data_IF_313708828490
#
_entry.id   IF_313708828490
#
_cell.length_a   1.000
_cell.length_b   1.000
_cell.length_c   1.000
_cell.angle_alpha   90.00
_cell.angle_beta   90.00
_cell.angle_gamma   90.00
#
_symmetry.space_group_name_H-M   'P 1'
#
loop_
_entity.id
_entity.type
_entity.pdbx_description
1 polymer ?
#
# COMPACT_ATOMS: atom_id res chain seq x y z
N UNK A 1 10.63 50.51 -16.59
CA UNK A 1 10.85 49.12 -16.12
C UNK A 1 9.73 48.79 -17.29
N UNK A 2 9.55 48.77 -18.70
CA UNK A 2 8.64 48.39 -19.62
C UNK A 2 8.13 46.79 -19.54
N UNK A 3 6.86 46.97 -19.34
CA UNK A 3 5.87 45.60 -19.16
C UNK A 3 5.97 45.44 -20.84
N UNK A 4 7.01 43.98 -20.88
CA UNK A 4 6.39 43.35 -22.21
C UNK A 4 4.89 42.91 -22.38
N UNK A 5 4.38 43.54 -23.15
CA UNK A 5 2.72 43.39 -23.17
C UNK A 5 3.21 42.57 -24.72
N UNK A 6 3.52 41.04 -24.73
CA UNK A 6 3.34 40.35 -25.82
C UNK A 6 1.85 40.34 -26.40
N UNK A 7 2.16 41.04 -26.99
CA UNK A 7 0.60 40.86 -27.89
C UNK A 7 0.27 39.37 -28.74
N UNK A 8 -0.21 38.55 -28.07
CA UNK A 8 -0.02 36.90 -28.94
C UNK A 8 -1.11 37.68 -30.40
N UNK A 9 -0.56 36.36 -31.56
CA UNK A 9 -0.85 36.42 -32.39
C UNK A 9 -2.37 35.70 -32.77
N UNK A 10 -3.46 36.38 -33.72
CA UNK A 10 -4.99 35.31 -33.57
C UNK A 10 -4.87 33.93 -33.84
N UNK A 11 -4.06 32.95 -33.89
CA UNK A 11 -3.53 32.16 -34.23
C UNK A 11 -2.86 31.65 -32.90
N UNK A 12 -2.52 32.07 -32.54
CA UNK A 12 -2.31 31.79 -30.50
C UNK A 12 -3.24 31.81 -29.60
N UNK A 13 -4.11 33.03 -30.21
CA UNK A 13 -5.46 33.33 -29.36
C UNK A 13 -6.65 32.24 -29.46
N UNK A 14 -6.84 31.57 -30.45
CA UNK A 14 -7.24 30.76 -30.90
C UNK A 14 -6.84 29.13 -30.85
N UNK A 15 -5.62 28.92 -30.44
CA UNK A 15 -4.90 27.94 -30.24
C UNK A 15 -5.10 27.90 -28.02
N UNK A 16 -5.03 29.01 -27.51
CA UNK A 16 -5.27 29.28 -26.46
C UNK A 16 -6.91 28.83 -26.24
N UNK A 17 -7.73 29.11 -26.75
CA UNK A 17 -8.96 28.92 -26.64
C UNK A 17 -9.28 27.59 -26.77
N UNK A 18 -8.90 27.01 -27.73
CA UNK A 18 -9.42 25.14 -27.91
C UNK A 18 -9.10 24.96 -26.84
N UNK A 19 -7.93 25.28 -26.39
CA UNK A 19 -6.97 24.41 -25.16
C UNK A 19 -7.70 24.38 -24.04
N UNK A 20 -8.12 25.59 -23.53
CA UNK A 20 -9.26 26.20 -22.39
C UNK A 20 -10.64 25.38 -22.47
N UNK A 21 -11.26 25.12 -24.08
CA UNK A 21 -12.12 24.23 -24.35
C UNK A 21 -12.20 23.27 -23.53
N UNK A 22 -11.19 22.27 -24.37
CA UNK A 22 -10.73 21.23 -24.04
C UNK A 22 -10.61 20.43 -22.81
N UNK A 23 -9.92 21.64 -22.27
CA UNK A 23 -9.59 21.80 -20.67
C UNK A 23 -11.00 21.52 -19.78
N UNK A 24 -12.17 22.51 -20.28
CA UNK A 24 -12.86 23.02 -19.82
C UNK A 24 -14.15 20.93 -19.89
N UNK A 25 -14.21 20.74 -21.08
CA UNK A 25 -14.73 19.62 -21.42
C UNK A 25 -14.13 18.39 -21.00
N UNK A 26 -13.05 17.88 -20.37
CA UNK A 26 -12.38 16.75 -19.29
C UNK A 26 -12.52 17.03 -18.08
N UNK A 27 -12.47 18.00 -17.68
CA UNK A 27 -12.93 18.54 -16.59
C UNK A 27 -13.96 18.27 -16.58
N UNK A 28 -15.49 18.81 -17.18
CA UNK A 28 -16.83 18.35 -16.93
C UNK A 28 -17.54 16.76 -16.90
N UNK A 29 -16.33 15.91 -17.99
CA UNK A 29 -16.24 14.93 -18.34
C UNK A 29 -15.79 13.36 -17.62
N UNK A 30 -15.05 14.21 -16.57
CA UNK A 30 -13.89 13.79 -15.81
C UNK A 30 -13.83 12.23 -15.26
N UNK A 31 -15.11 12.37 -14.50
CA UNK A 31 -15.75 11.26 -14.00
C UNK A 31 -16.23 9.68 -14.93
N UNK A 32 -17.13 10.66 -15.97
CA UNK A 32 -17.69 9.79 -17.23
C UNK A 32 -16.17 9.00 -17.83
N UNK A 33 -15.61 9.52 -17.92
CA UNK A 33 -14.06 9.54 -18.96
C UNK A 33 -13.12 8.42 -17.93
N UNK A 34 -13.08 8.46 -16.41
CA UNK A 34 -12.48 7.94 -15.33
C UNK A 34 -13.57 6.53 -15.23
N UNK A 35 -14.75 6.55 -15.40
CA UNK A 35 -15.75 5.05 -15.60
C UNK A 35 -15.74 4.62 -16.68
N UNK A 36 -15.48 4.58 -17.89
CA UNK A 36 -15.08 4.43 -19.06
C UNK A 36 -13.76 3.55 -19.29
N UNK A 37 -12.66 4.12 -18.75
CA UNK A 37 -11.73 3.54 -19.03
C UNK A 37 -11.40 2.71 -17.62
N UNK A 38 -12.56 2.74 -16.42
CA UNK A 38 -11.87 1.22 -15.66
C UNK A 38 -12.77 0.24 -16.19
N UNK A 39 -13.68 0.43 -16.85
CA UNK A 39 -14.58 -0.61 -17.53
C UNK A 39 -13.64 -1.45 -18.77
N UNK A 40 -13.23 -0.42 -19.64
CA UNK A 40 -12.54 -1.27 -20.49
C UNK A 40 -11.10 -1.75 -20.28
N UNK A 41 -10.21 -1.15 -19.31
CA UNK A 41 -9.74 -2.33 -18.12
C UNK A 41 -9.48 -3.29 -17.73
N UNK A 42 -10.95 -3.46 -17.29
CA UNK A 42 -11.43 -4.63 -17.18
C UNK A 42 -11.79 -5.57 -18.09
N UNK A 43 -12.39 -5.10 -18.37
CA UNK A 43 -12.69 -5.72 -19.99
C UNK A 43 -11.84 -6.29 -20.89
N UNK A 44 -10.64 -5.54 -20.81
CA UNK A 44 -9.08 -5.77 -21.65
C UNK A 44 -8.01 -6.16 -20.89
N UNK A 45 -8.54 -6.54 -19.38
CA UNK A 45 -7.36 -6.60 -18.48
C UNK A 45 -5.98 -7.42 -18.86
N UNK A 46 -6.23 -8.69 -19.98
CA UNK A 46 -5.01 -9.04 -20.13
C UNK A 46 -4.14 -8.53 -21.23
N UNK A 47 -4.93 -8.17 -22.13
CA UNK A 47 -4.36 -7.19 -23.38
C UNK A 47 -3.19 -5.86 -22.56
N UNK A 48 -3.91 -5.29 -21.66
CA UNK A 48 -3.22 -3.78 -21.11
C UNK A 48 -1.81 -4.30 -20.15
N UNK A 49 -2.06 -5.46 -19.45
CA UNK A 49 -0.72 -6.49 -18.51
C UNK A 49 -0.17 -6.67 -19.79
N UNK A 50 -0.34 -7.66 -21.14
CA UNK A 50 0.66 -7.67 -21.88
C UNK A 50 1.71 -6.43 -22.54
N UNK A 51 0.53 -5.21 -22.77
CA UNK A 51 1.07 -4.24 -23.79
C UNK A 51 2.06 -3.86 -22.67
N UNK A 52 1.90 -3.49 -21.20
CA UNK A 52 3.10 -3.05 -20.13
C UNK A 52 3.77 -3.69 -19.97
N UNK A 53 3.71 -5.42 -20.53
CA UNK A 53 5.08 -5.76 -20.20
C UNK A 53 5.79 -5.35 -21.67
N UNK A 54 5.17 -5.58 -22.76
CA UNK A 54 6.11 -5.33 -23.50
C UNK A 54 6.40 -3.89 -24.13
N UNK A 55 6.01 -3.06 -23.37
CA UNK A 55 6.30 -1.53 -23.23
C UNK A 55 7.53 -1.28 -22.50
N UNK A 56 7.51 -1.69 -21.29
CA UNK A 56 8.61 -2.05 -20.24
C UNK A 56 9.60 -2.79 -20.98
N UNK A 57 9.87 -4.20 -21.19
CA UNK A 57 10.86 -5.01 -22.05
C UNK A 57 11.48 -3.98 -22.89
N UNK A 58 10.54 -3.35 -24.02
CA UNK A 58 11.11 -2.41 -25.08
C UNK A 58 11.87 -1.09 -24.47
N UNK A 59 11.73 -0.56 -23.13
CA UNK A 59 12.32 0.60 -22.75
C UNK A 59 13.26 -0.10 -22.27
N UNK A 60 13.49 -1.55 -21.06
CA UNK A 60 14.80 -2.54 -21.04
C UNK A 60 15.87 -2.38 -21.89
N UNK A 61 15.10 -2.82 -23.30
CA UNK A 61 16.24 -3.60 -24.31
C UNK A 61 16.70 -2.59 -25.23
N UNK A 62 16.17 -1.33 -25.35
CA UNK A 62 16.92 -0.07 -25.97
C UNK A 62 17.46 1.63 -25.34
N UNK A 63 17.18 1.09 -23.77
CA UNK A 63 17.19 2.01 -22.87
C UNK A 63 18.99 1.74 -22.64
N UNK A 64 19.94 2.69 -22.30
CA UNK A 64 21.33 2.94 -21.99
C UNK A 64 21.44 2.25 -20.40
N UNK A 65 22.66 1.79 -20.16
CA UNK A 65 22.64 1.07 -19.17
C UNK A 65 21.90 2.01 -17.76
N UNK A 66 22.45 3.51 -18.00
CA UNK A 66 21.81 4.67 -16.60
C UNK A 66 20.08 4.53 -16.69
N UNK A 67 19.57 4.90 -17.93
CA UNK A 67 18.27 4.82 -18.48
C UNK A 67 17.55 3.41 -17.67
N UNK A 68 18.07 2.16 -17.60
CA UNK A 68 17.52 0.66 -17.28
C UNK A 68 17.56 0.98 -15.55
N UNK A 69 18.68 1.46 -15.14
CA UNK A 69 18.96 1.74 -13.70
C UNK A 69 17.94 2.42 -13.08
N UNK A 70 17.84 3.88 -13.81
CA UNK A 70 16.87 4.69 -13.42
C UNK A 70 15.55 4.32 -13.25
N UNK A 71 14.87 3.47 -14.24
CA UNK A 71 13.66 2.66 -14.58
C UNK A 71 13.52 1.72 -13.42
N UNK A 72 14.54 0.85 -13.37
CA UNK A 72 14.74 -0.44 -12.21
C UNK A 72 14.41 0.19 -10.69
N UNK A 73 15.29 1.50 -10.33
CA UNK A 73 14.85 2.75 -9.52
C UNK A 73 13.73 2.80 -8.80
N UNK A 74 12.94 3.92 -9.96
CA UNK A 74 11.73 3.89 -9.56
C UNK A 74 10.34 3.00 -9.44
N UNK A 75 10.76 1.92 -10.12
CA UNK A 75 9.55 0.71 -9.99
C UNK A 75 10.02 -0.30 -8.85
N UNK A 76 11.41 0.12 -7.82
CA UNK A 76 11.62 -0.28 -6.96
C UNK A 76 10.66 0.64 -5.60
N UNK A 77 11.43 2.03 -5.67
CA UNK A 77 10.69 2.96 -4.97
C UNK A 77 9.28 2.84 -5.13
N UNK A 78 8.14 2.49 -6.05
CA UNK A 78 6.49 2.74 -6.41
C UNK A 78 6.42 1.27 -5.48
N UNK A 79 7.06 0.32 -5.48
CA UNK A 79 7.01 -1.07 -4.69
C UNK A 79 7.05 -0.96 -3.30
N UNK A 80 7.90 0.38 -2.87
CA UNK A 80 8.02 0.29 -1.31
C UNK A 80 6.99 1.60 -1.16
N UNK A 81 6.65 2.35 -1.50
CA UNK A 81 5.70 3.27 -1.19
C UNK A 81 4.15 2.51 -1.55
N UNK A 82 3.88 1.62 -2.22
CA UNK A 82 2.81 0.72 -2.05
C UNK A 82 2.41 -0.48 -0.91
N UNK A 83 3.59 -0.76 -0.67
CA UNK A 83 3.88 -1.71 0.69
C UNK A 83 3.80 -1.14 1.66
N UNK A 84 4.59 0.43 1.77
CA UNK A 84 4.06 0.95 3.20
C UNK A 84 2.82 1.57 2.97
N UNK A 85 2.07 1.82 2.03
CA UNK A 85 0.69 2.65 2.39
C UNK A 85 -0.35 1.00 2.78
N UNK A 86 0.45 0.26 2.08
CA UNK A 86 -0.70 -0.95 2.27
C UNK A 86 -0.34 -1.63 3.98
N UNK A 87 1.16 -1.18 4.38
CA UNK A 87 1.29 -1.52 6.15
C UNK A 87 0.16 -0.66 6.52
N UNK A 88 0.41 0.36 6.77
CA UNK A 88 -0.55 1.52 7.38
C UNK A 88 -1.71 1.61 6.97
N UNK A 89 -2.65 1.64 6.46
CA UNK A 89 -3.67 0.68 6.43
C UNK A 89 -3.82 -0.31 7.02
N UNK A 90 -3.13 -1.61 7.15
CA UNK A 90 -3.62 -2.47 7.96
C UNK A 90 -3.40 -2.48 9.42
N UNK A 91 -2.31 -1.33 9.66
CA UNK A 91 -1.72 -1.18 11.64
C UNK A 91 -2.75 -0.53 11.60
N UNK A 92 -3.46 1.26 10.56
CA UNK A 92 -4.84 1.86 11.08
C UNK A 92 -5.85 0.71 11.46
N UNK A 93 -6.15 0.02 11.02
CA UNK A 93 -7.53 -0.64 10.71
C UNK A 93 -7.76 -1.47 11.97
N UNK A 94 -6.19 -2.36 12.69
CA UNK A 94 -5.93 -2.86 13.56
C UNK A 94 -5.64 -1.71 15.18
N UNK A 95 -5.86 -0.64 15.41
CA UNK A 95 -5.85 -0.23 16.65
C UNK A 95 -4.74 0.38 16.32
N UNK A 96 -3.98 0.96 15.16
CA UNK A 96 -2.94 1.82 14.73
C UNK A 96 -1.04 1.57 15.13
N UNK A 97 -0.48 2.23 14.86
CA UNK A 97 1.55 1.62 15.38
C UNK A 97 1.19 1.81 17.11
N UNK A 98 1.04 0.56 17.23
CA UNK A 98 0.77 -0.06 19.30
C UNK A 98 0.48 -1.14 19.58
N UNK A 99 1.60 -1.60 20.41
CA UNK A 99 1.64 -3.12 20.58
C UNK A 99 0.34 -3.14 21.60
N UNK A 100 -0.78 -3.94 21.61
CA UNK A 100 -2.15 -4.53 22.56
C UNK A 100 -1.70 -5.26 23.29
N UNK A 101 -0.25 -5.50 24.10
CA UNK A 101 0.00 -5.69 25.27
C UNK A 101 1.36 -5.27 26.07
N UNK A 102 1.93 -4.72 25.00
CA UNK A 102 3.21 -3.76 26.24
C UNK A 102 3.13 -1.92 26.11
N UNK A 103 2.32 -1.84 24.78
CA UNK A 103 2.40 -0.28 24.09
C UNK A 103 3.41 -0.15 23.50
N UNK A 104 4.35 -0.66 23.39
CA UNK A 104 5.56 -0.34 22.40
C UNK A 104 5.19 0.33 21.30
N UNK A 105 5.42 1.52 20.72
CA UNK A 105 4.84 2.04 19.38
C UNK A 105 6.40 2.24 18.10
N UNK A 106 7.65 1.84 18.56
CA UNK A 106 8.69 1.57 17.72
C UNK A 106 7.84 0.96 16.26
N UNK A 107 7.96 1.47 15.85
CA UNK A 107 7.23 0.91 13.98
C UNK A 107 7.64 -0.23 13.36
N UNK A 108 9.25 -0.36 13.71
CA UNK A 108 9.78 -1.60 13.26
C UNK A 108 9.85 -3.03 14.25
N UNK A 109 9.71 -2.22 15.37
CA UNK A 109 8.89 -3.43 16.47
C UNK A 109 7.64 -4.04 15.70
N UNK A 110 6.60 -3.50 15.63
CA UNK A 110 5.36 -3.62 15.28
C UNK A 110 5.45 -4.73 14.25
N UNK A 111 4.23 -5.98 14.06
CA UNK A 111 3.45 -6.77 13.63
C UNK A 111 1.88 -6.77 13.67
N UNK A 112 1.58 -7.68 13.14
CA UNK A 112 0.26 -7.97 12.58
C UNK A 112 0.58 -9.81 13.32
N UNK A 113 0.10 -10.06 14.51
CA UNK A 113 -0.10 -11.72 15.12
C UNK A 113 -1.77 -11.76 15.03
N UNK A 114 -1.55 -13.32 15.04
CA UNK A 114 -2.98 -13.91 15.28
C UNK A 114 -3.24 -13.96 16.88
N UNK A 115 -4.58 -13.66 16.77
CA UNK A 115 -5.05 -13.62 18.21
C UNK A 115 -5.28 -15.01 19.09
N UNK A 116 -5.68 -15.98 18.27
CA UNK A 116 -5.86 -17.40 18.48
C UNK A 116 -5.08 -18.06 18.35
N UNK A 117 -3.26 -17.85 18.07
CA UNK A 117 -2.03 -18.98 17.34
C UNK A 117 -1.98 -19.20 16.28
N UNK A 118 -3.18 -19.12 14.97
CA UNK A 118 -3.47 -20.20 14.33
C UNK A 118 -2.50 -19.77 12.58
N UNK A 119 -1.95 -18.59 13.00
CA UNK A 119 -0.69 -18.40 12.41
C UNK A 119 -0.38 -19.04 10.63
N UNK A 120 0.46 -20.34 12.19
CA UNK A 120 0.69 -21.69 10.83
C UNK A 120 0.14 -22.25 9.90
N UNK A 121 -0.99 -22.60 10.56
CA UNK A 121 -2.45 -23.50 10.04
C UNK A 121 -3.17 -22.31 8.74
N UNK A 122 -3.69 -21.10 9.14
CA UNK A 122 -3.66 -20.37 8.00
C UNK A 122 -2.88 -19.69 6.60
N UNK A 123 -1.35 -19.99 7.16
CA UNK A 123 -0.07 -20.52 6.01
C UNK A 123 -0.48 -21.06 4.79
N UNK A 124 -0.68 -22.34 5.55
CA UNK A 124 -0.83 -23.58 5.08
C UNK A 124 -1.98 -23.56 4.25
N UNK A 125 -3.10 -22.74 4.33
CA UNK A 125 -4.41 -23.12 3.90
C UNK A 125 -4.57 -22.61 2.54
N UNK A 126 -3.51 -21.67 1.82
CA UNK A 126 -2.95 -20.72 0.95
C UNK A 126 -4.01 -19.66 0.59
N UNK A 127 -4.41 -19.44 1.70
CA UNK A 127 -5.28 -17.82 1.86
C UNK A 127 -4.72 -16.97 1.25
N UNK A 128 -3.18 -16.70 1.45
CA UNK A 128 -2.19 -16.04 0.99
C UNK A 128 -0.75 -16.47 0.88
N UNK A 129 -0.08 -16.55 -0.53
CA UNK A 129 1.19 -16.70 -1.15
C UNK A 129 2.25 -15.83 -1.29
N UNK A 130 3.01 -16.28 0.07
CA UNK A 130 4.57 -15.31 0.52
C UNK A 130 4.42 -14.33 2.10
N UNK A 131 5.36 -14.05 2.43
CA UNK A 131 5.30 -13.11 3.17
C UNK A 131 4.66 -12.34 3.56
N UNK A 132 5.27 -11.25 4.42
CA UNK A 132 4.38 -10.23 5.35
C UNK A 132 3.67 -9.15 4.04
N UNK A 133 4.12 -8.88 2.99
CA UNK A 133 3.74 -8.34 2.13
C UNK A 133 2.46 -8.73 1.59
N UNK A 134 2.51 -9.85 1.79
CA UNK A 134 1.71 -11.18 0.63
C UNK A 134 -0.15 -10.85 1.87
N UNK A 135 0.58 -11.27 3.27
CA UNK A 135 -0.14 -11.16 4.28
C UNK A 135 -1.20 -9.80 4.46
N UNK A 136 -0.42 -8.79 4.29
CA UNK A 136 -1.13 -7.53 4.54
C UNK A 136 -2.20 -6.97 3.40
N UNK A 137 -1.71 -7.26 2.23
CA UNK A 137 -2.44 -7.24 0.71
C UNK A 137 -3.90 -8.13 1.37
N UNK A 138 -3.51 -9.32 1.64
CA UNK A 138 -4.77 -10.01 1.78
C UNK A 138 -5.73 -9.45 2.84
N UNK A 139 -4.87 -9.10 3.62
CA UNK A 139 -5.80 -8.45 4.88
C UNK A 139 -6.89 -7.36 4.59
N UNK A 140 -5.84 -6.46 3.63
CA UNK A 140 -6.95 -5.70 3.32
C UNK A 140 -7.71 -5.85 2.10
N UNK A 141 -7.48 -6.33 1.41
CA UNK A 141 -8.61 -7.06 0.56
C UNK A 141 -9.47 -7.74 1.17
N UNK A 142 -9.60 -8.26 2.27
CA UNK A 142 -10.87 -9.02 2.68
C UNK A 142 -11.60 -8.12 3.84
N UNK A 143 -11.33 -6.76 3.49
CA UNK A 143 -11.94 -5.49 4.47
C UNK A 143 -11.44 -5.43 5.92
N UNK A 144 -10.48 -6.01 6.30
CA UNK A 144 -9.33 -6.22 7.63
C UNK A 144 -10.23 -7.14 8.62
N UNK A 145 -10.39 -8.41 8.03
CA UNK A 145 -11.33 -9.32 9.30
C UNK A 145 -10.90 -9.56 10.39
N UNK A 146 -11.68 -9.74 11.43
CA UNK A 146 -11.10 -9.64 12.69
C UNK A 146 -10.12 -11.00 13.17
N UNK A 147 -9.39 -11.14 14.14
CA UNK A 147 -9.07 -12.69 14.37
C UNK A 147 -7.68 -11.64 14.31
N UNK A 148 -7.56 -10.93 14.37
CA UNK A 148 -5.47 -9.99 14.15
C UNK A 148 -6.02 -9.13 15.33
N UNK A 149 -4.21 -8.67 15.48
CA UNK A 149 -4.27 -7.37 16.52
C UNK A 149 -2.46 -7.39 15.96
N UNK A 150 -2.12 -5.60 16.55
CA UNK A 150 -1.13 -5.57 16.88
C UNK A 150 -0.06 -5.97 17.68
N UNK A 151 0.66 -6.43 17.86
CA UNK A 151 2.07 -6.87 18.70
C UNK A 151 3.90 -6.67 18.29
N UNK A 152 4.12 -5.91 19.33
CA UNK A 152 5.71 -6.34 18.89
C UNK A 152 6.17 -7.75 19.12
N UNK A 153 7.48 -7.63 18.65
CA UNK A 153 8.36 -8.91 18.36
C UNK A 153 8.43 -9.63 19.56
N UNK A 154 8.52 -9.02 20.44
CA UNK A 154 8.98 -9.68 22.06
C UNK A 154 7.38 -10.43 22.75
N UNK A 155 6.24 -9.43 22.82
CA UNK A 155 5.32 -9.61 22.51
C UNK A 155 4.92 -11.17 22.10
N UNK A 156 4.99 -11.07 20.57
CA UNK A 156 4.49 -11.84 19.46
C UNK A 156 5.40 -13.54 20.39
N UNK A 157 6.91 -12.97 20.40
CA UNK A 157 7.27 -14.52 20.64
C UNK A 157 6.48 -14.93 22.34
N UNK A 158 6.71 -14.04 23.18
CA UNK A 158 6.70 -14.83 23.99
C UNK A 158 5.09 -15.13 24.13
N UNK A 159 3.90 -14.61 23.71
CA UNK A 159 2.87 -15.05 23.16
C UNK A 159 3.17 -16.22 22.34
N UNK A 160 3.76 -17.22 21.72
CA UNK A 160 4.13 -18.60 21.29
C UNK A 160 4.59 -19.12 22.06
N UNK A 161 5.95 -18.92 22.70
CA UNK A 161 6.40 -19.48 23.50
C UNK A 161 5.75 -19.96 24.96
N UNK A 162 4.71 -19.09 25.51
CA UNK A 162 3.50 -19.56 26.44
C UNK A 162 2.56 -19.47 26.44
N UNK A 163 1.97 -21.43 25.93
CA UNK A 163 0.73 -21.48 25.49
C UNK A 163 -0.21 -20.36 24.56
N UNK A 164 0.18 -19.13 24.43
CA UNK A 164 -1.25 -18.49 23.70
C UNK A 164 -1.25 -16.94 24.15
N UNK A 165 -0.25 -17.05 25.25
CA UNK A 165 -0.37 -15.67 26.59
C UNK A 165 0.78 -15.08 26.36
N UNK A 166 1.08 -13.88 26.22
CA UNK A 166 2.42 -12.97 26.69
C UNK A 166 2.45 -12.95 27.98
N UNK A 167 3.82 -13.11 28.56
CA UNK A 167 4.35 -13.34 29.90
C UNK A 167 4.02 -11.66 30.88
N UNK A 168 3.79 -10.82 29.98
CA UNK A 168 3.68 -9.10 30.37
C UNK A 168 2.11 -9.31 31.13
N UNK A 169 1.35 -9.79 30.13
CA UNK A 169 -0.17 -10.49 30.66
C UNK A 169 -0.28 -10.97 32.02
N UNK A 170 0.80 -12.13 32.10
CA UNK A 170 0.38 -13.13 33.60
C UNK A 170 1.14 -12.05 34.37
N UNK A 171 1.97 -11.30 34.25
CA UNK A 171 2.74 -10.75 35.33
C UNK A 171 1.95 -9.27 36.03
N UNK A 172 1.15 -8.82 34.94
CA UNK A 172 0.00 -7.91 35.69
C UNK A 172 -0.58 -8.42 36.30
N UNK A 173 -1.59 -9.54 36.28
CA UNK A 173 -2.31 -10.44 37.46
C UNK A 173 -1.29 -10.91 38.26
N UNK A 174 -0.05 -10.80 38.11
CA UNK A 174 0.36 -11.40 39.30
C UNK A 174 0.76 -9.97 40.63
N UNK A 175 0.95 -9.12 39.87
CA UNK A 175 1.42 -7.81 40.74
C UNK A 175 0.09 -7.27 41.66
N UNK A 176 -1.38 -7.56 41.36
CA UNK A 176 -2.14 -7.17 41.86
C UNK A 176 -2.30 -8.00 43.07
N UNK A 177 -1.44 -9.28 43.48
CA UNK A 177 -1.46 -9.99 44.33
C UNK A 177 -0.51 -9.87 45.69
N UNK A 178 0.62 -9.51 45.16
CA UNK A 178 1.83 -8.99 46.08
C UNK A 178 2.19 -7.70 46.87
N UNK A 179 0.89 -7.04 46.51
CA UNK A 179 1.35 -5.30 46.75
C UNK A 179 -0.18 -5.06 47.44
N UNK A 180 -1.11 -6.11 48.01
CA UNK A 180 -2.19 -5.86 48.96
C UNK A 180 -2.17 -6.29 50.11
#
# INVERSE_FOLDING_TARGET
MESDNQHLTLDELKRQRNREASARYRERNREKFNQRMRDWREANREKDREHKREHRNRKIANGTPEEVAALRAAESDKTKRNQNRCRDQVFTAYGGYKCNCCNETERMFLSIDHINNDGAAERKSGKYNGGGSAFYNWLRKMGFPEGYQVLCMNCQIGKHKNGGVCPHQTSSTLKGIYYG
#
